data_IF_250156337319
#
_entry.id   IF_250156337319
#
_cell.length_a   1.000
_cell.length_b   1.000
_cell.length_c   1.000
_cell.angle_alpha   90.00
_cell.angle_beta   90.00
_cell.angle_gamma   90.00
#
_symmetry.space_group_name_H-M   'P 1'
#
loop_
_entity.id
_entity.type
_entity.pdbx_description
1 polymer ?
#
# COMPACT_ATOMS: atom_id res chain seq x y z
N UNK A 1 -23.82 33.27 51.34
CA UNK A 1 -23.17 33.35 49.85
C UNK A 1 -23.25 32.00 49.40
N UNK A 2 -23.88 31.28 48.73
CA UNK A 2 -23.94 29.81 48.24
C UNK A 2 -23.82 30.23 46.74
N UNK A 3 -22.49 29.85 45.69
CA UNK A 3 -22.47 29.45 44.19
C UNK A 3 -22.34 28.19 44.42
N UNK A 4 -23.88 28.51 43.81
CA UNK A 4 -25.16 26.70 42.92
C UNK A 4 -23.45 26.56 41.81
N UNK A 5 -22.78 25.23 41.36
CA UNK A 5 -21.85 24.94 40.31
C UNK A 5 -23.80 24.42 39.83
N UNK A 6 -23.71 24.49 38.17
CA UNK A 6 -24.42 24.01 37.34
C UNK A 6 -23.86 23.06 36.54
N UNK A 7 -23.82 21.87 36.97
CA UNK A 7 -23.51 20.70 36.27
C UNK A 7 -23.80 20.89 34.59
N UNK A 8 -23.17 20.99 33.67
CA UNK A 8 -23.35 20.92 32.38
C UNK A 8 -23.49 19.48 31.84
N UNK A 9 -24.76 19.01 31.53
CA UNK A 9 -24.61 17.74 30.76
C UNK A 9 -24.67 17.91 29.76
N UNK A 10 -23.63 17.20 28.89
CA UNK A 10 -23.52 17.76 27.62
C UNK A 10 -24.16 16.29 26.57
N UNK A 11 -25.29 16.60 26.17
CA UNK A 11 -25.89 15.76 25.83
C UNK A 11 -25.58 15.16 24.13
N UNK A 12 -24.72 14.57 24.05
CA UNK A 12 -23.94 13.88 22.72
C UNK A 12 -25.12 13.02 21.45
N UNK A 13 -25.79 14.22 21.36
CA UNK A 13 -26.67 13.55 20.06
C UNK A 13 -25.70 13.27 19.23
N UNK A 14 -26.06 12.00 18.71
CA UNK A 14 -25.34 12.14 17.71
C UNK A 14 -25.86 12.28 16.57
N UNK A 15 -25.05 13.13 15.20
CA UNK A 15 -25.50 13.96 14.42
C UNK A 15 -25.37 12.97 13.56
N UNK A 16 -25.86 12.84 12.54
CA UNK A 16 -25.79 12.00 11.11
C UNK A 16 -24.29 12.43 10.66
N UNK A 17 -23.68 11.57 9.99
CA UNK A 17 -22.64 11.58 9.32
C UNK A 17 -22.47 12.43 7.99
N UNK A 18 -22.79 13.65 8.17
CA UNK A 18 -23.15 14.52 6.87
C UNK A 18 -22.08 13.99 5.89
N UNK A 19 -21.95 14.37 4.32
CA UNK A 19 -21.31 13.83 3.47
C UNK A 19 -20.01 14.70 3.78
N UNK A 20 -18.81 14.01 4.16
CA UNK A 20 -17.90 14.72 3.41
C UNK A 20 -17.74 15.27 2.37
N UNK A 21 -18.34 16.19 2.05
CA UNK A 21 -17.90 17.31 0.85
C UNK A 21 -16.11 17.65 1.01
N UNK A 22 -15.23 17.17 0.07
CA UNK A 22 -14.14 17.96 -0.55
C UNK A 22 -13.56 18.50 0.43
N UNK A 23 -12.87 17.92 1.38
CA UNK A 23 -11.28 17.98 2.00
C UNK A 23 -10.46 17.43 1.44
N UNK A 24 -10.06 18.60 0.12
CA UNK A 24 -8.72 18.27 -0.08
C UNK A 24 -7.96 18.79 0.68
N UNK A 25 -7.12 17.94 1.24
CA UNK A 25 -5.99 18.51 2.04
C UNK A 25 -4.94 19.05 1.68
N UNK A 26 -4.75 20.02 1.37
CA UNK A 26 -3.78 21.06 0.46
C UNK A 26 -2.77 20.93 1.01
N UNK A 27 -1.73 20.49 1.07
CA UNK A 27 -0.42 20.08 1.75
C UNK A 27 0.23 21.70 1.54
N UNK A 28 0.03 22.16 2.14
CA UNK A 28 1.35 23.34 2.46
C UNK A 28 2.69 23.42 2.50
N UNK A 29 3.57 23.69 2.22
CA UNK A 29 5.07 23.41 1.97
C UNK A 29 5.81 24.82 2.31
N UNK A 30 6.35 25.26 3.51
CA UNK A 30 7.17 26.65 3.67
C UNK A 30 8.71 26.59 4.33
N UNK A 31 9.22 27.21 3.47
CA UNK A 31 10.83 27.10 3.24
C UNK A 31 10.98 28.30 4.44
N UNK A 32 11.83 27.56 5.62
CA UNK A 32 12.09 27.89 7.35
C UNK A 32 13.50 28.60 7.07
N UNK A 33 14.00 28.38 6.64
CA UNK A 33 15.84 28.67 6.46
C UNK A 33 16.02 30.17 7.07
N UNK A 34 15.33 31.39 5.78
CA UNK A 34 15.60 32.46 5.68
C UNK A 34 14.36 33.52 5.88
N UNK A 35 13.93 32.82 6.81
CA UNK A 35 12.10 33.55 7.01
C UNK A 35 11.19 32.05 6.48
N UNK A 36 9.77 32.62 6.80
CA UNK A 36 8.53 32.12 6.06
C UNK A 36 8.02 32.32 5.16
N UNK A 37 8.49 31.69 3.66
CA UNK A 37 7.83 31.48 2.34
C UNK A 37 7.05 30.06 2.06
N UNK A 38 5.65 30.62 1.75
CA UNK A 38 5.06 29.07 1.27
C UNK A 38 5.87 29.01 -0.17
N UNK A 39 6.31 27.95 -0.49
CA UNK A 39 6.46 26.73 -1.23
C UNK A 39 4.93 26.30 -2.26
N UNK A 40 4.89 27.25 -3.34
CA UNK A 40 3.77 26.82 -4.26
C UNK A 40 4.11 25.85 -5.27
N UNK A 41 3.11 24.32 -5.08
CA UNK A 41 3.14 23.34 -5.94
C UNK A 41 2.81 24.20 -7.45
N UNK A 42 3.58 23.11 -8.08
CA UNK A 42 3.49 23.32 -9.70
C UNK A 42 3.29 21.86 -10.43
N UNK A 43 3.08 21.51 -11.50
CA UNK A 43 3.17 20.57 -12.23
C UNK A 43 4.44 20.55 -12.92
N UNK A 44 5.02 19.10 -13.47
CA UNK A 44 6.39 19.24 -14.26
C UNK A 44 5.98 19.56 -15.57
N UNK A 45 6.71 20.13 -16.51
CA UNK A 45 6.64 20.92 -17.89
C UNK A 45 5.90 19.66 -19.07
N UNK A 46 6.33 18.11 -18.55
CA UNK A 46 5.87 17.31 -19.64
C UNK A 46 5.70 15.60 -18.81
N UNK A 47 4.85 14.86 -19.35
CA UNK A 47 4.72 13.39 -19.02
C UNK A 47 6.53 12.99 -18.35
N UNK A 48 6.76 13.02 -19.44
CA UNK A 48 8.45 12.21 -19.42
C UNK A 48 9.18 12.81 -18.33
N UNK A 49 8.80 14.10 -17.71
CA UNK A 49 9.92 14.52 -16.59
C UNK A 49 9.32 13.90 -15.34
N UNK A 50 8.28 13.74 -15.22
CA UNK A 50 7.50 12.81 -13.79
C UNK A 50 7.77 11.40 -13.95
N UNK A 51 7.82 10.73 -15.53
CA UNK A 51 8.01 8.97 -15.62
C UNK A 51 9.51 9.01 -15.24
N UNK A 52 10.31 9.93 -15.54
CA UNK A 52 11.80 9.34 -15.05
C UNK A 52 12.60 10.09 -13.97
N UNK A 53 11.49 11.03 -13.08
CA UNK A 53 11.69 11.32 -11.56
C UNK A 53 11.43 10.04 -10.91
N UNK A 54 10.39 9.53 -11.02
CA UNK A 54 9.63 7.97 -10.58
C UNK A 54 10.23 7.09 -10.97
N UNK A 55 10.68 6.50 -11.93
CA UNK A 55 11.52 5.61 -12.66
C UNK A 55 13.03 5.38 -11.80
N UNK A 56 13.73 6.69 -11.37
CA UNK A 56 14.63 6.31 -10.59
C UNK A 56 14.67 6.41 -9.43
N UNK A 57 13.46 6.35 -8.74
CA UNK A 57 13.08 5.76 -7.44
C UNK A 57 12.03 5.13 -7.29
N UNK A 58 11.64 4.61 -8.05
CA UNK A 58 10.30 4.09 -8.01
C UNK A 58 10.04 2.93 -6.91
N UNK A 59 10.91 2.27 -6.68
CA UNK A 59 11.19 1.13 -5.00
C UNK A 59 10.89 2.36 -4.02
N UNK A 60 11.79 2.96 -3.74
CA UNK A 60 11.33 4.37 -2.33
C UNK A 60 10.22 4.90 -2.46
N UNK A 61 9.76 5.06 -3.56
CA UNK A 61 8.25 5.72 -3.66
C UNK A 61 7.11 4.98 -4.15
N UNK A 62 7.06 3.88 -4.40
CA UNK A 62 5.90 3.32 -4.80
C UNK A 62 6.24 1.60 -4.14
N UNK A 63 7.06 1.12 -3.60
CA UNK A 63 7.02 0.12 -2.98
C UNK A 63 7.60 -0.88 -4.01
N UNK A 64 8.12 -0.44 -5.65
CA UNK A 64 8.15 -0.92 -6.87
C UNK A 64 9.46 -0.90 -7.28
N UNK A 65 9.86 -2.13 -7.82
CA UNK A 65 11.29 -2.26 -8.45
C UNK A 65 10.65 -2.23 -10.15
N UNK A 66 11.41 -1.43 -10.59
CA UNK A 66 11.61 -1.41 -11.90
C UNK A 66 12.51 -2.38 -12.95
N UNK A 67 11.33 -2.32 -13.85
CA UNK A 67 11.72 -3.53 -15.01
C UNK A 67 11.69 -3.47 -15.83
N UNK A 68 10.97 -2.12 -16.68
CA UNK A 68 11.22 -1.31 -18.03
C UNK A 68 10.70 -0.32 -17.92
N UNK A 69 11.07 0.63 -18.39
CA UNK A 69 10.42 2.19 -19.62
C UNK A 69 9.56 1.80 -21.08
N UNK A 70 9.34 2.65 -21.05
CA UNK A 70 8.09 2.42 -22.48
C UNK A 70 8.29 1.23 -22.98
N UNK A 71 7.69 0.07 -22.54
CA UNK A 71 7.46 -1.60 -23.17
C UNK A 71 6.53 -1.80 -24.24
N UNK A 72 6.87 -1.80 -25.24
CA UNK A 72 6.32 -2.26 -26.40
C UNK A 72 5.20 -3.10 -26.08
N UNK A 73 3.86 -3.34 -26.56
CA UNK A 73 2.88 -4.37 -26.58
C UNK A 73 2.57 -4.99 -27.59
N UNK A 74 3.31 -4.74 -28.46
CA UNK A 74 3.54 -5.62 -29.76
C UNK A 74 2.60 -5.19 -30.93
N UNK A 75 2.36 -5.31 -31.95
CA UNK A 75 1.76 -4.93 -33.25
C UNK A 75 -0.01 -5.46 -33.35
N UNK A 76 -0.14 -5.94 -32.01
CA UNK A 76 -2.03 -6.41 -31.84
C UNK A 76 -2.72 -5.92 -31.04
N UNK A 77 -1.81 -5.39 -30.17
CA UNK A 77 -2.64 -3.88 -29.07
C UNK A 77 -2.19 -3.05 -29.94
N UNK A 78 -0.62 -2.75 -30.01
CA UNK A 78 -0.29 -1.31 -30.82
C UNK A 78 -0.22 -0.42 -29.46
N UNK A 79 -0.07 -0.15 -28.37
CA UNK A 79 0.26 0.71 -27.07
C UNK A 79 1.84 0.39 -26.94
N UNK A 80 2.28 1.15 -25.84
CA UNK A 80 3.20 1.41 -25.05
C UNK A 80 3.06 1.77 -23.75
N UNK A 81 3.46 0.46 -22.73
CA UNK A 81 3.11 0.66 -20.95
C UNK A 81 4.60 1.59 -20.79
N UNK A 82 3.92 2.93 -19.95
CA UNK A 82 4.93 4.07 -19.58
C UNK A 82 6.03 3.08 -18.58
N UNK A 83 6.05 2.75 -17.63
CA UNK A 83 6.78 2.01 -16.74
C UNK A 83 6.44 0.36 -16.21
N UNK A 84 6.84 -1.06 -16.20
CA UNK A 84 6.66 -1.81 -15.44
C UNK A 84 7.55 -1.95 -14.67
N UNK A 85 6.93 -2.94 -13.39
CA UNK A 85 7.58 -3.26 -12.02
C UNK A 85 7.27 -4.44 -11.54
N UNK A 86 7.96 -4.88 -10.60
CA UNK A 86 7.15 -6.02 -9.50
C UNK A 86 7.30 -5.59 -8.04
N UNK A 87 5.98 -5.33 -7.36
CA UNK A 87 5.89 -4.75 -6.37
C UNK A 87 6.65 -5.57 -5.02
N UNK A 88 6.45 -5.20 -3.69
CA UNK A 88 7.31 -5.69 -2.78
C UNK A 88 6.61 -7.02 -2.27
N UNK A 89 5.23 -7.65 -3.13
CA UNK A 89 4.70 -8.84 -2.71
C UNK A 89 4.92 -9.77 -4.05
N UNK A 90 5.67 -9.08 -5.13
CA UNK A 90 5.96 -9.91 -6.05
C UNK A 90 4.43 -9.85 -7.14
N UNK A 91 3.76 -9.06 -6.89
CA UNK A 91 2.82 -8.37 -7.98
C UNK A 91 3.86 -7.47 -8.80
N UNK A 92 2.93 -8.08 -10.30
CA UNK A 92 3.00 -7.81 -11.90
C UNK A 92 2.63 -6.07 -11.49
N UNK A 93 3.23 -4.61 -12.06
CA UNK A 93 2.71 -2.99 -11.80
C UNK A 93 2.50 -2.92 -13.23
N UNK A 94 1.80 -2.59 -13.62
CA UNK A 94 1.87 -1.05 -14.54
C UNK A 94 1.81 0.10 -13.96
N UNK A 95 2.50 1.21 -14.14
CA UNK A 95 2.06 2.69 -14.16
C UNK A 95 2.27 3.68 -15.42
N UNK A 96 0.99 4.24 -15.04
CA UNK A 96 0.57 5.31 -16.49
C UNK A 96 0.97 6.55 -16.17
N UNK A 97 1.38 7.73 -15.90
CA UNK A 97 1.77 9.19 -15.82
C UNK A 97 1.15 9.92 -17.00
N UNK A 98 0.66 11.24 -15.82
CA UNK A 98 0.28 12.07 -16.90
C UNK A 98 0.41 13.01 -16.30
N UNK A 99 0.71 14.49 -16.59
CA UNK A 99 1.10 15.78 -16.69
C UNK A 99 0.07 16.20 -16.32
N UNK A 100 -1.60 16.56 -16.26
CA UNK A 100 -2.67 16.79 -15.40
C UNK A 100 -3.53 16.30 -15.43
N UNK A 101 -4.98 16.52 -15.36
CA UNK A 101 -6.12 15.65 -15.82
C UNK A 101 -6.19 14.79 -16.85
N UNK A 102 -6.44 13.62 -16.94
CA UNK A 102 -6.80 13.30 -18.20
C UNK A 102 -7.69 12.25 -18.14
N UNK A 103 -8.61 12.39 -18.82
CA UNK A 103 -10.13 11.39 -18.68
C UNK A 103 -10.50 10.15 -19.40
N UNK A 104 -8.92 9.70 -20.12
CA UNK A 104 -8.64 8.39 -20.40
C UNK A 104 -7.89 7.87 -19.94
N UNK A 105 -7.01 8.22 -19.01
CA UNK A 105 -5.77 7.62 -18.06
C UNK A 105 -6.46 5.99 -17.60
N UNK A 106 -7.78 6.27 -17.08
CA UNK A 106 -8.36 4.64 -16.47
C UNK A 106 -8.50 3.37 -17.81
N UNK A 107 -9.02 4.29 -18.95
CA UNK A 107 -8.96 3.22 -19.89
C UNK A 107 -7.79 2.80 -20.21
N UNK A 108 -6.48 3.81 -20.41
CA UNK A 108 -5.68 3.10 -20.88
C UNK A 108 -4.79 2.29 -20.02
N UNK A 109 -5.03 2.74 -18.84
CA UNK A 109 -3.85 2.06 -17.92
C UNK A 109 -4.76 0.00 -17.64
N UNK A 110 -6.26 0.37 -17.58
CA UNK A 110 -7.02 -0.82 -17.83
C UNK A 110 -6.86 -1.91 -19.18
N UNK A 111 -6.51 -1.28 -20.23
CA UNK A 111 -5.91 -2.08 -21.43
C UNK A 111 -4.87 -2.98 -21.23
N UNK A 112 -3.84 -2.22 -20.89
CA UNK A 112 -2.29 -2.49 -20.49
C UNK A 112 -2.62 -3.90 -19.32
N UNK A 113 -3.35 -3.27 -18.65
CA UNK A 113 -3.33 -5.08 -17.62
C UNK A 113 -4.18 -5.93 -17.98
N UNK A 114 -5.32 -5.75 -19.36
CA UNK A 114 -5.62 -6.53 -20.25
C UNK A 114 -4.20 -7.93 -21.11
N UNK A 115 -3.80 -6.58 -21.51
CA UNK A 115 -2.28 -7.59 -22.41
C UNK A 115 -1.61 -7.86 -21.45
N UNK A 116 -1.00 -7.56 -20.24
CA UNK A 116 -0.22 -7.83 -19.01
C UNK A 116 -0.49 -9.30 -18.64
N UNK A 117 -2.02 -9.64 -18.54
CA UNK A 117 -2.45 -10.66 -18.10
C UNK A 117 -2.57 -11.92 -19.39
N UNK A 118 -2.69 -11.75 -20.42
CA UNK A 118 -2.56 -12.63 -21.44
C UNK A 118 -0.73 -13.08 -21.86
N UNK A 119 0.00 -11.97 -21.46
CA UNK A 119 1.43 -11.54 -21.49
C UNK A 119 2.06 -12.02 -20.92
N UNK A 120 1.95 -13.24 -19.80
CA UNK A 120 2.53 -13.63 -18.59
C UNK A 120 3.78 -14.11 -18.75
N UNK A 121 3.87 -14.68 -19.98
CA UNK A 121 5.38 -15.45 -20.23
C UNK A 121 6.61 -14.61 -20.63
N UNK A 122 5.79 -13.48 -21.36
CA UNK A 122 6.87 -12.87 -21.58
C UNK A 122 6.91 -11.69 -20.75
N UNK A 123 6.35 -11.07 -19.57
CA UNK A 123 6.33 -10.44 -18.63
C UNK A 123 7.37 -11.26 -17.38
N UNK A 124 7.17 -12.63 -17.37
CA UNK A 124 8.10 -13.20 -16.42
C UNK A 124 9.65 -13.36 -17.27
N UNK A 125 9.68 -14.01 -18.33
CA UNK A 125 10.74 -13.47 -18.71
C UNK A 125 11.35 -12.38 -18.66
N UNK A 126 10.71 -11.12 -18.69
CA UNK A 126 11.07 -9.82 -17.91
C UNK A 126 11.91 -9.83 -16.52
N UNK A 127 11.09 -10.49 -16.14
CA UNK A 127 11.60 -9.96 -14.25
C UNK A 127 12.91 -11.41 -14.44
N UNK A 128 13.13 -12.08 -15.04
CA UNK A 128 14.44 -13.13 -14.61
C UNK A 128 15.20 -12.27 -15.24
N UNK A 129 14.88 -11.73 -16.35
CA UNK A 129 16.41 -10.96 -16.79
C UNK A 129 16.46 -9.86 -15.70
N UNK A 130 16.03 -9.22 -15.46
CA UNK A 130 15.73 -8.37 -14.38
C UNK A 130 16.51 -8.44 -13.13
N UNK A 131 15.21 -9.39 -12.64
CA UNK A 131 15.81 -9.27 -11.42
C UNK A 131 16.16 -10.76 -10.58
N UNK A 132 16.49 -12.17 -11.61
CA UNK A 132 16.67 -13.33 -11.58
C UNK A 132 15.49 -13.97 -11.44
N UNK A 133 15.94 -15.13 -11.61
CA UNK A 133 15.12 -17.04 -11.37
C UNK A 133 14.24 -16.96 -10.36
N UNK A 134 14.56 -16.40 -8.82
CA UNK A 134 13.80 -16.41 -7.55
C UNK A 134 12.89 -15.28 -8.28
N UNK A 135 13.07 -14.61 -8.16
CA UNK A 135 12.08 -13.37 -8.65
C UNK A 135 11.08 -14.13 -9.82
N UNK A 136 11.29 -13.92 -10.36
CA UNK A 136 10.64 -14.93 -11.54
C UNK A 136 9.47 -16.08 -11.12
N UNK A 137 10.05 -17.13 -10.43
CA UNK A 137 9.34 -18.20 -9.90
C UNK A 137 8.60 -17.67 -8.91
N UNK A 138 8.51 -16.37 -8.46
CA UNK A 138 7.64 -16.22 -6.82
C UNK A 138 6.51 -14.77 -7.44
N UNK A 139 6.49 -14.78 -9.05
CA UNK A 139 5.32 -13.69 -9.18
C UNK A 139 3.81 -14.02 -8.74
N UNK A 140 3.29 -13.36 -8.38
CA UNK A 140 1.58 -12.91 -7.80
C UNK A 140 0.79 -12.70 -8.59
N UNK A 141 0.44 -13.38 -9.87
CA UNK A 141 -0.13 -12.96 -10.80
C UNK A 141 -1.89 -12.89 -9.84
N UNK A 142 -2.23 -13.52 -9.12
CA UNK A 142 -3.42 -13.07 -8.47
C UNK A 142 -3.55 -11.87 -8.14
N UNK A 143 -2.22 -10.96 -8.17
CA UNK A 143 -3.03 -9.21 -7.57
C UNK A 143 -1.99 -8.43 -8.15
N UNK A 144 -2.73 -8.51 -9.79
CA UNK A 144 -1.99 -7.50 -10.55
C UNK A 144 -1.94 -5.83 -9.98
N UNK A 145 -1.20 -5.02 -10.23
CA UNK A 145 -1.58 -4.00 -9.79
C UNK A 145 -1.23 -2.15 -10.77
N UNK A 146 -2.01 -1.99 -10.92
CA UNK A 146 -2.62 -0.76 -11.67
C UNK A 146 -1.97 0.65 -10.92
N UNK A 147 -0.79 0.92 -10.87
CA UNK A 147 -0.85 2.98 -10.71
C UNK A 147 -1.03 3.82 -11.28
N UNK A 148 -1.88 4.86 -11.19
CA UNK A 148 -1.50 5.86 -12.39
C UNK A 148 -1.48 7.10 -11.67
N UNK A 149 -0.37 8.08 -12.00
CA UNK A 149 0.22 8.74 -11.37
C UNK A 149 -0.22 10.04 -12.42
N UNK A 150 -0.73 11.61 -11.63
CA UNK A 150 -1.39 12.62 -12.64
C UNK A 150 -1.41 13.65 -12.01
N UNK A 151 -1.43 14.96 -11.86
CA UNK A 151 -1.32 16.25 -11.75
C UNK A 151 -3.07 16.11 -11.13
N UNK A 152 -3.92 15.94 -11.61
CA UNK A 152 -4.99 15.59 -10.53
C UNK A 152 -6.10 14.45 -11.73
N UNK A 153 -6.92 13.93 -10.55
CA UNK A 153 -8.24 13.10 -11.66
C UNK A 153 -9.55 13.59 -11.36
N UNK A 154 -10.11 13.28 -12.60
CA UNK A 154 -11.50 13.41 -12.46
C UNK A 154 -12.73 12.90 -11.41
N UNK A 155 -13.75 13.61 -11.05
CA UNK A 155 -14.52 12.71 -10.11
C UNK A 155 -14.64 11.16 -10.97
N UNK A 156 -14.85 11.33 -11.63
CA UNK A 156 -15.78 9.34 -12.84
C UNK A 156 -14.57 8.59 -12.24
N UNK A 157 -13.01 8.84 -12.46
CA UNK A 157 -11.78 8.15 -12.08
C UNK A 157 -11.84 7.93 -10.75
N UNK A 158 -12.15 8.81 -9.68
CA UNK A 158 -12.29 8.42 -8.07
C UNK A 158 -13.77 7.27 -7.83
N UNK A 159 -14.82 7.77 -8.81
CA UNK A 159 -15.80 6.75 -8.48
C UNK A 159 -15.55 5.74 -8.85
N UNK A 160 -15.20 5.37 -10.49
CA UNK A 160 -14.80 4.34 -11.47
C UNK A 160 -13.23 3.60 -10.41
N UNK A 161 -12.78 4.08 -9.67
CA UNK A 161 -12.23 3.15 -9.00
C UNK A 161 -12.54 2.13 -8.06
N UNK A 162 -13.89 3.09 -7.06
CA UNK A 162 -13.87 2.51 -6.04
C UNK A 162 -15.40 1.25 -6.24
N UNK A 163 -15.24 1.32 -7.97
CA UNK A 163 -16.25 0.30 -8.76
C UNK A 163 -15.56 -0.74 -8.82
N UNK A 164 -14.29 -1.13 -8.87
CA UNK A 164 -13.43 -1.65 -9.77
C UNK A 164 -13.12 -2.82 -8.88
N UNK A 165 -12.89 -4.07 -9.87
CA UNK A 165 -12.58 -5.24 -8.83
C UNK A 165 -10.84 -5.31 -9.17
N UNK A 166 -10.03 -4.78 -9.89
CA UNK A 166 -8.80 -5.05 -9.48
C UNK A 166 -7.90 -4.21 -8.43
N UNK A 167 -6.95 -4.48 -8.18
CA UNK A 167 -6.03 -3.42 -7.62
C UNK A 167 -5.61 -1.94 -8.53
N UNK A 168 -6.06 -0.75 -8.14
CA UNK A 168 -5.81 0.28 -8.49
C UNK A 168 -5.26 1.39 -8.00
N UNK A 169 -4.38 1.94 -7.87
CA UNK A 169 -4.50 3.25 -7.13
C UNK A 169 -4.10 4.68 -8.08
N UNK A 170 -4.78 5.39 -7.31
CA UNK A 170 -5.09 7.23 -8.10
C UNK A 170 -3.83 8.13 -7.46
N UNK A 171 -2.68 8.01 -7.71
CA UNK A 171 -2.01 8.58 -6.96
C UNK A 171 -1.72 10.16 -7.73
N UNK A 172 -1.82 11.59 -6.61
CA UNK A 172 -1.62 12.83 -7.46
C UNK A 172 -0.71 13.36 -7.00
N UNK A 173 0.61 13.66 -8.21
CA UNK A 173 1.80 14.31 -7.82
C UNK A 173 1.97 16.05 -7.92
N UNK A 174 3.04 16.47 -7.24
CA UNK A 174 3.11 18.05 -7.33
C UNK A 174 4.30 18.01 -6.78
N UNK A 175 5.03 18.96 -7.79
CA UNK A 175 5.91 19.64 -7.33
C UNK A 175 6.74 20.86 -6.34
N UNK A 176 7.27 20.72 -5.72
CA UNK A 176 7.47 21.85 -4.85
C UNK A 176 8.85 22.39 -4.81
N UNK A 177 9.04 23.81 -5.54
CA UNK A 177 10.35 23.88 -6.03
C UNK A 177 10.75 23.27 -6.90
N UNK A 178 12.66 23.18 -6.74
CA UNK A 178 13.15 21.96 -7.74
C UNK A 178 13.42 20.70 -7.21
N UNK A 179 13.05 20.55 -6.46
CA UNK A 179 14.07 19.24 -5.04
C UNK A 179 13.07 18.64 -4.49
N UNK A 180 11.91 18.89 -4.77
CA UNK A 180 10.87 18.21 -3.83
C UNK A 180 9.56 17.58 -4.91
N UNK A 181 9.84 16.55 -4.59
CA UNK A 181 8.59 15.94 -4.78
C UNK A 181 6.98 15.14 -3.85
N UNK A 182 6.25 16.16 -3.81
CA UNK A 182 4.63 15.14 -3.46
C UNK A 182 3.91 14.35 -3.90
N UNK A 183 3.86 12.97 -3.42
CA UNK A 183 2.46 12.28 -3.50
C UNK A 183 1.62 11.96 -2.93
N UNK A 184 0.21 11.57 -3.32
CA UNK A 184 -0.69 11.48 -2.53
C UNK A 184 -1.76 10.88 -3.31
N UNK A 185 -2.38 9.53 -2.37
CA UNK A 185 -2.98 8.43 -2.94
C UNK A 185 -4.39 9.22 -2.85
N UNK A 186 -4.91 9.31 -3.57
CA UNK A 186 -6.37 10.31 -4.02
C UNK A 186 -7.89 9.67 -3.83
N UNK A 187 -7.29 8.16 -4.90
CA UNK A 187 -8.32 6.71 -3.91
C UNK A 187 -7.57 5.47 -4.66
N UNK A 188 -8.13 3.97 -3.57
CA UNK A 188 -7.27 2.95 -3.94
C UNK A 188 -8.22 1.90 -4.19
N UNK A 189 -8.03 0.94 -5.38
CA UNK A 189 -9.34 -0.04 -4.99
C UNK A 189 -8.40 -1.07 -5.14
N UNK A 190 -9.05 -2.38 -3.43
CA UNK A 190 -8.65 -3.57 -3.87
C UNK A 190 -9.19 -4.71 -4.86
N UNK A 191 -7.96 -5.17 -5.58
CA UNK A 191 -8.62 -6.52 -6.82
C UNK A 191 -9.32 -7.81 -5.52
N UNK A 192 -10.15 -7.87 -5.62
CA UNK A 192 -10.59 -8.82 -4.72
C UNK A 192 -10.27 -10.20 -4.93
N UNK A 193 -9.22 -10.54 -4.26
CA UNK A 193 -8.66 -12.26 -4.45
C UNK A 193 -9.85 -13.18 -3.94
N UNK A 194 -10.12 -13.86 -5.32
CA UNK A 194 -10.96 -15.11 -4.82
C UNK A 194 -10.54 -15.55 -3.50
N UNK A 195 -11.15 -15.36 -2.34
CA UNK A 195 -10.97 -16.36 -1.15
C UNK A 195 -11.46 -18.36 -1.80
N UNK A 196 -9.86 -18.45 -1.49
CA UNK A 196 -10.18 -20.03 -2.14
C UNK A 196 -10.70 -20.60 -0.67
N UNK A 197 -11.79 -20.54 -1.66
CA UNK A 197 -12.80 -21.66 -0.13
C UNK A 197 -11.81 -22.77 -0.31
N UNK A 198 -11.47 -22.78 1.30
CA UNK A 198 -10.81 -24.34 1.48
C UNK A 198 -11.61 -25.50 1.92
N UNK A 199 -11.43 -26.19 0.29
CA UNK A 199 -12.29 -27.06 0.17
C UNK A 199 -11.54 -28.17 1.29
N UNK A 200 -12.20 -28.69 2.50
CA UNK A 200 -11.98 -29.62 3.63
C UNK A 200 -11.60 -31.15 2.87
N UNK A 201 -10.47 -31.51 2.35
CA UNK A 201 -10.18 -31.81 1.76
C UNK A 201 -9.56 -33.07 2.61
N UNK A 202 -11.10 -34.33 3.21
CA UNK A 202 -10.97 -35.14 4.42
C UNK A 202 -9.99 -36.58 3.50
N UNK A 203 -9.00 -36.13 4.09
CA UNK A 203 -8.11 -37.07 3.58
C UNK A 203 -6.70 -36.74 4.74
N UNK A 204 -6.74 -37.80 5.50
CA UNK A 204 -6.39 -38.38 6.70
C UNK A 204 -4.49 -38.57 6.55
N UNK A 205 -4.03 -37.34 6.15
CA UNK A 205 -2.45 -37.90 7.03
C UNK A 205 -1.87 -36.05 6.50
N UNK A 206 -1.32 -35.91 7.59
CA UNK A 206 -0.17 -35.25 7.97
C UNK A 206 -1.09 -34.32 9.07
N UNK A 207 -0.38 -34.41 10.79
CA UNK A 207 -0.73 -33.83 11.56
C UNK A 207 -0.58 -32.10 11.48
N UNK A 208 -1.26 -31.14 10.77
CA UNK A 208 -1.20 -29.73 11.03
C UNK A 208 -1.13 -29.43 12.53
N UNK A 209 -0.05 -29.27 12.79
CA UNK A 209 -0.16 -29.20 14.33
C UNK A 209 -0.96 -27.78 14.62
N UNK A 210 -2.38 -28.29 15.39
CA UNK A 210 -2.88 -26.79 15.41
C UNK A 210 -2.49 -25.89 16.10
N UNK A 211 -2.50 -24.70 15.65
CA UNK A 211 -2.17 -23.61 16.22
C UNK A 211 -3.45 -23.13 17.78
N UNK A 212 -3.09 -22.61 18.63
CA UNK A 212 -4.41 -22.90 19.88
C UNK A 212 -5.42 -21.70 19.15
N UNK A 213 -6.72 -22.30 19.77
CA UNK A 213 -7.78 -21.77 19.39
C UNK A 213 -7.49 -19.89 19.46
N UNK A 214 -6.72 -19.35 20.62
CA UNK A 214 -6.39 -18.38 21.62
C UNK A 214 -5.33 -17.47 20.06
N UNK A 215 -4.53 -18.31 19.88
CA UNK A 215 -3.83 -17.88 18.46
C UNK A 215 -4.14 -17.46 17.60
N UNK A 216 -5.26 -18.05 17.27
CA UNK A 216 -6.00 -17.82 16.01
C UNK A 216 -6.94 -16.76 15.92
N UNK A 217 -7.40 -16.60 16.64
CA UNK A 217 -8.61 -15.41 17.64
C UNK A 217 -7.50 -14.34 17.93
N UNK A 218 -6.66 -14.30 18.15
CA UNK A 218 -5.56 -13.38 18.53
C UNK A 218 -4.82 -12.95 16.99
N UNK A 219 -5.02 -13.85 15.94
CA UNK A 219 -4.52 -13.30 14.68
C UNK A 219 -5.51 -12.70 13.48
N UNK A 220 -6.83 -13.12 13.81
CA UNK A 220 -7.57 -12.39 13.48
C UNK A 220 -7.98 -10.91 14.21
N UNK A 221 -7.95 -10.72 15.35
CA UNK A 221 -7.88 -9.74 15.89
C UNK A 221 -6.79 -8.50 15.78
N UNK A 222 -5.64 -9.10 15.29
CA UNK A 222 -4.25 -8.42 14.41
C UNK A 222 -5.06 -7.89 13.04
N UNK A 223 -5.17 -8.92 12.24
CA UNK A 223 -6.04 -8.74 10.74
C UNK A 223 -7.40 -7.49 10.98
N UNK A 224 -7.86 -7.64 11.78
CA UNK A 224 -9.34 -6.80 11.80
C UNK A 224 -8.25 -5.28 12.76
N UNK A 225 -7.01 -5.15 13.23
CA UNK A 225 -6.75 -4.09 13.54
C UNK A 225 -5.98 -3.71 12.36
N UNK A 226 -5.20 -4.35 11.68
CA UNK A 226 -4.44 -3.29 10.46
C UNK A 226 -5.46 -3.14 9.42
N UNK A 227 -6.49 -3.96 9.10
CA UNK A 227 -7.61 -3.55 7.76
C UNK A 227 -8.21 -2.18 8.76
N UNK A 228 -8.53 -2.33 9.66
CA UNK A 228 -9.34 -0.90 10.13
C UNK A 228 -8.15 0.73 10.39
N UNK A 229 -7.14 0.68 9.75
CA UNK A 229 -6.08 1.80 9.89
C UNK A 229 -6.58 2.85 9.26
N UNK A 230 -7.38 2.13 7.69
CA UNK A 230 -7.90 3.01 6.94
C UNK A 230 -8.71 2.45 5.66
N UNK A 231 -9.42 2.89 4.97
CA UNK A 231 -9.90 2.26 3.54
C UNK A 231 -9.46 2.13 2.59
N UNK A 232 -7.73 2.43 2.57
CA UNK A 232 -7.31 2.68 1.60
C UNK A 232 -6.13 1.60 1.78
N UNK A 233 -6.17 0.38 3.13
CA UNK A 233 -5.40 -1.11 3.24
C UNK A 233 -6.01 -2.04 2.35
N UNK A 234 -4.86 -2.54 1.85
CA UNK A 234 -4.55 -3.68 1.01
C UNK A 234 -4.39 -5.09 1.59
N UNK A 235 -5.15 -5.91 2.21
CA UNK A 235 -4.72 -7.13 2.37
C UNK A 235 -3.61 -8.39 1.31
N UNK A 236 -2.71 -8.62 1.22
CA UNK A 236 -2.28 -9.45 0.52
C UNK A 236 -1.83 -10.87 0.83
N UNK A 237 -2.13 -11.76 0.79
CA UNK A 237 -2.08 -13.01 1.41
C UNK A 237 -0.53 -13.76 0.57
N UNK A 238 0.07 -14.28 0.98
CA UNK A 238 1.44 -14.88 0.52
C UNK A 238 1.69 -16.60 1.42
N UNK A 239 2.26 -17.38 1.16
CA UNK A 239 2.85 -18.60 1.56
C UNK A 239 2.86 -18.40 3.02
N UNK A 240 4.27 -17.58 3.72
CA UNK A 240 4.76 -17.52 4.63
C UNK A 240 4.35 -16.22 5.32
N UNK A 241 4.06 -15.26 4.82
CA UNK A 241 2.78 -13.97 5.87
C UNK A 241 1.95 -13.07 5.18
N UNK A 242 1.09 -12.83 5.72
CA UNK A 242 0.17 -11.76 4.92
C UNK A 242 0.60 -10.35 5.19
N UNK A 243 0.85 -9.35 3.89
CA UNK A 243 0.91 -7.75 3.65
C UNK A 243 -0.07 -7.23 3.97
N UNK A 244 -0.26 -5.82 4.54
CA UNK A 244 -0.62 -4.77 4.83
C UNK A 244 -0.23 -3.58 3.62
N UNK A 245 -0.79 -3.29 2.93
CA UNK A 245 0.00 -2.32 1.95
C UNK A 245 -0.97 -0.90 1.96
N UNK A 246 -0.65 -0.01 1.57
CA UNK A 246 -0.67 1.63 0.74
C UNK A 246 -0.30 1.40 -0.58
N UNK A 247 0.89 2.76 -0.38
CA UNK A 247 1.45 2.30 -2.13
C UNK A 247 2.72 1.63 -1.19
N UNK A 248 2.77 1.29 -0.20
CA UNK A 248 4.38 0.34 0.56
C UNK A 248 3.50 -0.64 1.09
N UNK A 249 4.06 -1.73 1.47
CA UNK A 249 3.44 -2.44 2.35
C UNK A 249 4.25 -1.69 4.07
N UNK A 250 3.11 -1.34 4.88
CA UNK A 250 3.22 -1.01 5.97
C UNK A 250 3.35 -2.12 7.24
N UNK A 251 2.76 -3.12 7.77
CA UNK A 251 3.13 -4.86 7.89
C UNK A 251 2.81 -5.60 7.00
N UNK A 252 4.01 -6.97 7.70
CA UNK A 252 3.88 -8.00 7.33
C UNK A 252 3.53 -9.17 8.55
N UNK A 253 2.36 -9.79 8.58
CA UNK A 253 2.20 -10.55 9.41
C UNK A 253 3.02 -11.67 9.13
N UNK A 254 3.21 -12.51 10.49
CA UNK A 254 3.51 -13.76 10.36
C UNK A 254 3.65 -14.43 11.65
N UNK A 255 2.19 -16.15 11.15
CA UNK A 255 2.10 -16.35 12.43
C UNK A 255 2.54 -17.85 13.02
N UNK A 256 2.72 -17.68 14.13
CA UNK A 256 3.72 -18.35 14.94
C UNK A 256 2.73 -19.43 15.88
N UNK A 257 3.48 -20.82 16.53
CA UNK A 257 2.67 -21.16 17.50
C UNK A 257 2.46 -20.90 18.69
N UNK A 258 3.21 -19.45 19.04
CA UNK A 258 3.06 -19.03 20.44
C UNK A 258 3.08 -18.08 20.35
N UNK A 259 3.06 -17.56 19.03
CA UNK A 259 2.95 -15.36 18.99
C UNK A 259 2.55 -15.44 17.72
N UNK A 260 2.12 -13.94 17.29
CA UNK A 260 1.55 -12.98 15.84
C UNK A 260 3.10 -12.22 15.96
N UNK A 261 4.00 -12.29 14.56
CA UNK A 261 4.82 -11.16 14.13
C UNK A 261 4.21 -10.44 13.62
N UNK A 262 4.64 -8.85 13.65
CA UNK A 262 4.01 -7.95 12.83
C UNK A 262 5.65 -7.54 12.40
N UNK A 263 6.08 -7.39 11.14
CA UNK A 263 6.77 -6.24 10.81
C UNK A 263 6.66 -5.29 10.13
N UNK A 264 6.83 -3.96 10.78
CA UNK A 264 5.99 -2.69 10.44
C UNK A 264 7.26 -2.02 9.94
N UNK A 265 6.89 -1.13 9.01
CA UNK A 265 7.55 0.03 7.97
C UNK A 265 7.55 0.97 9.23
N UNK A 266 8.78 1.08 9.86
CA UNK A 266 8.94 2.06 11.38
C UNK A 266 10.55 2.10 11.32
N UNK A 267 11.25 3.04 11.12
CA UNK A 267 12.63 2.91 11.85
C UNK A 267 12.86 2.80 13.27
N UNK A 268 13.58 1.53 13.56
CA UNK A 268 13.68 0.96 15.21
C UNK A 268 13.78 2.19 15.90
N UNK A 269 14.44 3.63 15.62
CA UNK A 269 15.39 4.99 16.45
C UNK A 269 13.72 5.52 16.35
N UNK A 270 12.63 5.83 16.42
CA UNK A 270 11.38 6.58 16.29
C UNK A 270 10.66 5.37 17.43
N UNK A 271 10.71 3.95 17.76
CA UNK A 271 9.70 3.50 18.39
C UNK A 271 11.16 2.95 19.42
N UNK A 272 10.22 3.38 20.26
CA UNK A 272 10.62 2.37 22.27
C UNK A 272 11.06 0.76 21.84
N UNK A 273 12.21 0.35 21.61
CA UNK A 273 12.49 -1.12 22.22
C UNK A 273 12.58 -1.76 23.36
N UNK A 274 11.46 -2.48 23.50
CA UNK A 274 10.94 -3.22 24.67
C UNK A 274 11.12 -4.79 24.44
N UNK A 275 12.03 -5.27 25.32
CA UNK A 275 12.72 -6.71 25.54
C UNK A 275 11.20 -7.56 25.31
N UNK A 276 11.58 -8.72 24.43
CA UNK A 276 10.12 -9.69 24.30
C UNK A 276 8.64 -8.71 23.49
N UNK A 277 8.94 -7.61 23.59
CA UNK A 277 7.52 -7.02 22.75
C UNK A 277 8.02 -6.57 21.72
N UNK A 278 9.10 -5.50 21.17
CA UNK A 278 9.80 -4.68 19.96
C UNK A 278 11.57 -5.54 19.82
N UNK A 279 11.66 -5.72 18.78
CA UNK A 279 12.85 -5.52 18.28
C UNK A 279 13.74 -4.69 16.79
N UNK A 280 14.22 -4.51 16.87
CA UNK A 280 15.40 -3.75 15.42
C UNK A 280 15.58 -5.32 14.85
N UNK A 281 14.65 -5.06 13.39
CA UNK A 281 15.54 -6.50 12.57
C UNK A 281 16.00 -5.80 11.22
N UNK A 282 16.31 -4.64 11.17
CA UNK A 282 17.29 -4.34 10.18
C UNK A 282 18.20 -4.78 9.33
N UNK A 283 18.58 -4.92 8.90
CA UNK A 283 19.39 -6.28 7.85
C UNK A 283 19.48 -7.42 8.51
N UNK A 284 18.38 -8.00 9.21
CA UNK A 284 17.68 -9.65 9.25
C UNK A 284 16.77 -9.97 8.37
N UNK A 285 17.12 -10.74 7.44
CA UNK A 285 16.57 -11.70 7.01
C UNK A 285 15.51 -12.36 7.55
N UNK A 286 14.16 -11.97 7.38
CA UNK A 286 13.00 -11.91 7.95
C UNK A 286 12.04 -12.21 6.25
N UNK A 287 10.88 -12.88 6.67
CA UNK A 287 9.40 -12.47 5.49
C UNK A 287 8.80 -11.90 5.62
N UNK A 288 8.27 -10.97 4.19
CA UNK A 288 7.83 -9.78 4.21
C UNK A 288 9.14 -8.74 4.20
N UNK A 289 8.48 -7.35 4.59
CA UNK A 289 9.17 -5.91 5.00
C UNK A 289 8.88 -5.46 5.79
N UNK A 290 9.85 -4.37 6.11
CA UNK A 290 9.75 -3.78 7.55
C UNK A 290 11.21 -3.94 8.32
N UNK A 291 11.61 -2.87 9.11
CA UNK A 291 12.58 -3.07 10.13
C UNK A 291 12.41 -2.95 11.69
N UNK A 292 10.87 -3.28 11.54
CA UNK A 292 10.67 -3.26 13.39
C UNK A 292 9.74 -4.31 13.30
N UNK A 293 10.17 -5.24 14.63
CA UNK A 293 9.78 -6.48 14.73
C UNK A 293 8.45 -5.98 16.05
N UNK A 294 7.66 -6.38 15.70
CA UNK A 294 6.46 -6.48 16.70
C UNK A 294 5.99 -7.81 16.93
N UNK A 295 5.84 -8.42 18.43
CA UNK A 295 5.56 -9.61 18.94
C UNK A 295 4.53 -9.65 20.27
N UNK A 296 2.96 -10.64 19.32
CA UNK A 296 2.19 -10.20 20.00
C UNK A 296 1.68 -11.63 20.69
N UNK A 297 1.32 -12.05 21.69
CA UNK A 297 1.11 -13.29 22.51
C UNK A 297 -0.31 -12.58 23.26
N UNK A 298 -0.78 -11.97 22.88
CA UNK A 298 -2.00 -11.63 23.86
C UNK A 298 -2.84 -10.48 23.01
N UNK A 299 -4.30 -9.93 23.54
CA UNK A 299 -4.79 -9.11 23.23
C UNK A 299 -3.94 -8.19 24.16
N UNK A 300 -3.45 -7.52 25.36
CA UNK A 300 -2.80 -6.84 25.82
C UNK A 300 -1.78 -5.98 24.59
N UNK A 301 -0.85 -7.06 24.03
CA UNK A 301 0.24 -6.92 23.47
C UNK A 301 -0.52 -6.18 22.08
N UNK A 302 -1.23 -6.74 21.65
CA UNK A 302 -2.16 -6.18 20.32
C UNK A 302 -2.70 -4.72 20.90
N UNK A 303 -3.17 -4.22 22.13
CA UNK A 303 -3.80 -2.64 22.49
C UNK A 303 -2.69 -2.09 22.55
N UNK A 304 -1.10 -2.96 22.93
CA UNK A 304 -0.11 -1.92 23.18
C UNK A 304 0.67 -1.57 21.19
N UNK A 305 0.38 -2.43 20.81
CA UNK A 305 0.99 -2.19 19.18
C UNK A 305 -0.10 -1.06 18.34
N UNK A 306 -0.99 -0.55 18.56
CA UNK A 306 -2.14 -0.15 17.87
C UNK A 306 -1.18 1.45 17.37
N UNK A 307 -0.66 2.07 18.64
CA UNK A 307 0.59 3.17 18.20
C UNK A 307 1.59 3.08 17.02
N UNK A 308 1.73 2.01 17.00
CA UNK A 308 3.28 1.14 16.19
C UNK A 308 2.60 0.99 14.94
N UNK A 309 1.39 0.39 14.74
CA UNK A 309 0.40 0.16 13.88
C UNK A 309 0.27 1.45 13.11
N UNK A 310 0.18 2.44 13.54
CA UNK A 310 -0.33 3.71 12.86
C UNK A 310 0.47 4.43 12.43
N UNK A 311 2.10 4.99 13.24
CA UNK A 311 2.72 5.04 12.62
C UNK A 311 3.41 4.48 11.60
N UNK A 312 3.69 3.08 11.09
CA UNK A 312 4.00 2.28 10.39
C UNK A 312 2.94 2.69 8.78
N UNK A 313 2.14 2.39 8.99
CA UNK A 313 0.69 2.95 8.36
C UNK A 313 0.72 3.99 7.94
N UNK A 314 1.06 5.35 8.46
CA UNK A 314 1.21 6.89 8.27
C UNK A 314 2.37 6.94 7.30
N UNK A 315 3.48 6.37 7.99
CA UNK A 315 5.27 6.11 7.20
C UNK A 315 4.65 5.65 5.69
N UNK A 316 3.71 5.12 5.42
CA UNK A 316 3.84 4.35 4.01
C UNK A 316 2.72 4.64 3.16
N UNK A 317 2.01 6.04 3.16
CA UNK A 317 1.00 6.71 2.35
C UNK A 317 1.66 7.05 1.16
#
# INVERSE_FOLDING_TARGET
>A
VCLELAEITLDLRVLPVGRCDKGVLSLKLFYTKDGMTEVTPSLAEAEADVQSLVEGAMEAMLGVRFLASEYSTGPVHGGRIDSLGLDQNGAPVIIEYKRATDPGVMSQGLFYMVWLMDHRTEFQALVRERLGTTAASQILWSAPRLILIAGDFTRYDLHAVREHRRSIDLVRYRLYGEHHIGLETVASAQGRVPQRRQLRSDDGSVPVRRTSEAMADLAMAVDQALLGLGGDVAKIERQTYDAYRRLHNFACVTRRQDKVLAYLKAAPTTADLVPGFTRDVTGLGHHGTGDLEVQLRSNQDLDRAMDLFRLSYDTAA
#
